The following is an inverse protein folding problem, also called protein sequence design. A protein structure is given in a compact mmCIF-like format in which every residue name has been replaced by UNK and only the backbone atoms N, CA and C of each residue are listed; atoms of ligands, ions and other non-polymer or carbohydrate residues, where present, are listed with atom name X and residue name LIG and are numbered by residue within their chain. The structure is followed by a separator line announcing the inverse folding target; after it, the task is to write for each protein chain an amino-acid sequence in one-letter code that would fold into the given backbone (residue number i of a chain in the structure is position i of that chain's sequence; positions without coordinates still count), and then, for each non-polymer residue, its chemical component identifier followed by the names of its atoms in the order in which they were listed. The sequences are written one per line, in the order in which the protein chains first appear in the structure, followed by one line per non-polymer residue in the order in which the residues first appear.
data_IF_265490055044
#
_entry.id   IF_265490055044
#
_cell.length_a   1.000
_cell.length_b   1.000
_cell.length_c   1.000
_cell.angle_alpha   90.00
_cell.angle_beta   90.00
_cell.angle_gamma   90.00
#
_symmetry.space_group_name_H-M   'P 1'
#
loop_
_entity.id
_entity.type
_entity.pdbx_description
1 polymer ?
#
# COMPACT_ATOMS: atom_id res chain seq x y z
N UNK A 1 -11.64 -7.21 -18.26
CA UNK A 1 -9.78 -6.93 -18.47
C UNK A 1 -9.25 -6.46 -16.84
N UNK A 2 -8.13 -7.16 -17.31
CA UNK A 2 -7.18 -7.00 -16.31
C UNK A 2 -6.11 -5.68 -16.70
N UNK A 3 -5.81 -4.88 -15.57
CA UNK A 3 -5.41 -3.74 -15.63
C UNK A 3 -4.57 -3.61 -14.03
N UNK A 4 -3.57 -2.86 -14.24
CA UNK A 4 -2.85 -2.78 -13.11
C UNK A 4 -2.22 -1.89 -12.53
N UNK A 5 -2.26 -1.06 -11.82
CA UNK A 5 -1.27 0.45 -11.35
C UNK A 5 -0.29 -0.26 -10.38
N UNK A 6 0.98 0.59 -10.62
CA UNK A 6 2.07 0.20 -10.13
C UNK A 6 2.40 1.22 -9.07
N UNK A 7 2.75 1.12 -8.07
CA UNK A 7 3.43 2.28 -7.27
C UNK A 7 5.21 1.39 -6.80
N UNK A 8 6.04 2.23 -7.54
CA UNK A 8 7.22 1.17 -6.99
C UNK A 8 8.64 2.01 -6.66
N UNK A 9 8.95 1.50 -5.57
CA UNK A 9 10.03 1.94 -4.67
C UNK A 9 9.85 3.23 -3.71
N UNK A 10 8.48 2.95 -3.33
CA UNK A 10 8.21 4.43 -2.51
C UNK A 10 8.90 4.25 -1.23
N UNK A 11 9.45 5.45 -0.70
CA UNK A 11 10.30 5.52 0.90
C UNK A 11 9.51 6.05 1.76
N UNK A 12 9.16 5.39 3.08
CA UNK A 12 9.07 5.76 4.18
C UNK A 12 10.28 5.62 5.21
N UNK A 13 10.41 6.70 5.97
CA UNK A 13 10.75 6.24 6.96
C UNK A 13 9.95 6.16 8.23
N UNK A 14 10.42 5.03 8.83
CA UNK A 14 9.49 4.43 9.84
C UNK A 14 10.13 3.72 10.95
N UNK A 15 9.45 3.47 12.39
CA UNK A 15 9.88 2.89 13.18
C UNK A 15 9.45 1.28 13.75
N UNK A 16 9.37 0.15 12.29
CA UNK A 16 9.75 -1.33 12.57
C UNK A 16 10.63 -1.82 12.96
N UNK A 17 10.14 -3.20 13.77
CA UNK A 17 11.46 -3.75 14.32
C UNK A 17 11.00 -4.34 15.34
N UNK A 18 11.91 -5.58 15.51
CA UNK A 18 11.79 -5.94 16.88
C UNK A 18 12.72 -5.37 18.00
N UNK A 19 13.82 -5.21 17.33
CA UNK A 19 14.85 -4.32 18.67
C UNK A 19 14.16 -2.93 19.12
N UNK A 20 14.26 -2.67 19.88
CA UNK A 20 13.92 -1.49 20.73
C UNK A 20 14.67 -0.17 20.21
N UNK A 21 15.93 -0.37 19.35
CA UNK A 21 16.61 0.74 18.74
C UNK A 21 16.21 1.05 17.70
N UNK A 22 15.53 -0.05 16.95
CA UNK A 22 15.37 -0.11 15.80
C UNK A 22 13.74 0.88 15.99
N UNK A 23 13.09 0.68 16.83
CA UNK A 23 11.96 1.22 16.94
C UNK A 23 12.02 2.88 17.67
N UNK A 24 12.86 3.21 18.16
CA UNK A 24 13.31 4.55 18.48
C UNK A 24 13.79 5.57 17.44
N UNK A 25 14.70 4.94 17.15
CA UNK A 25 15.72 5.43 15.84
C UNK A 25 14.93 5.10 14.76
N UNK A 26 14.56 4.53 13.93
CA UNK A 26 13.39 4.41 12.96
C UNK A 26 14.51 4.04 11.60
N UNK A 27 14.40 3.98 10.47
CA UNK A 27 14.88 3.40 9.81
C UNK A 27 14.20 3.46 8.60
N UNK A 28 15.02 3.67 7.05
CA UNK A 28 14.40 4.05 5.58
C UNK A 28 13.09 2.38 5.25
N UNK A 29 12.04 2.22 5.05
CA UNK A 29 11.50 1.56 4.17
C UNK A 29 11.25 1.85 2.73
N UNK A 30 11.05 0.72 1.97
CA UNK A 30 10.33 0.57 0.62
C UNK A 30 9.47 -0.37 0.61
N UNK A 31 8.47 0.56 -0.21
CA UNK A 31 6.96 -0.48 -0.73
C UNK A 31 6.78 -0.55 -2.19
N UNK A 32 6.68 -1.56 -2.49
CA UNK A 32 6.53 -1.34 -4.07
C UNK A 32 5.05 -2.14 -3.94
N UNK A 33 4.09 -2.08 -4.95
CA UNK A 33 2.55 -2.89 -5.00
C UNK A 33 2.60 -2.60 -6.46
N UNK A 34 1.70 -3.65 -6.73
CA UNK A 34 1.23 -4.22 -7.98
C UNK A 34 -0.16 -4.44 -7.75
N UNK A 35 -1.17 -3.46 -8.01
CA UNK A 35 -2.33 -3.41 -7.75
C UNK A 35 -3.22 -4.36 -9.41
N UNK A 36 -3.55 -5.49 -9.04
CA UNK A 36 -5.06 -5.55 -10.21
C UNK A 36 -6.14 -4.99 -10.21
N UNK A 37 -6.97 -3.94 -11.00
CA UNK A 37 -7.61 -3.11 -10.88
C UNK A 37 -8.62 -3.57 -12.23
N UNK A 38 -10.32 -3.42 -11.42
CA UNK A 38 -10.75 -3.79 -12.84
C UNK A 38 -11.62 -2.10 -13.08
N UNK A 39 -11.00 -2.14 -14.68
CA UNK A 39 -11.30 -0.64 -14.97
C UNK A 39 -12.37 -0.39 -15.78
N UNK A 40 -13.01 -1.37 -16.25
CA UNK A 40 -14.16 -1.20 -16.72
C UNK A 40 -15.23 -0.17 -16.62
N UNK A 41 -16.03 -0.03 -15.24
CA UNK A 41 -16.76 0.98 -14.91
C UNK A 41 -15.88 2.37 -15.21
N UNK A 42 -14.94 2.63 -15.34
CA UNK A 42 -14.11 3.93 -15.28
C UNK A 42 -13.61 4.47 -16.72
N UNK A 43 -13.40 3.25 -17.17
CA UNK A 43 -13.47 3.42 -19.19
C UNK A 43 -15.00 3.75 -19.70
N UNK A 44 -16.24 3.42 -19.28
CA UNK A 44 -17.20 3.83 -19.45
C UNK A 44 -17.77 5.42 -18.57
N UNK A 45 -17.47 5.42 -17.47
CA UNK A 45 -18.02 6.93 -16.75
C UNK A 45 -17.13 7.87 -16.90
N UNK A 46 -16.03 8.16 -17.36
CA UNK A 46 -14.59 8.68 -17.19
C UNK A 46 -14.80 9.36 -15.48
N UNK A 47 -15.34 8.40 -14.67
CA UNK A 47 -15.51 9.17 -13.39
C UNK A 47 -14.12 8.81 -12.15
N UNK A 48 -13.54 9.22 -11.50
CA UNK A 48 -12.62 8.96 -10.63
C UNK A 48 -13.03 8.43 -9.46
N UNK A 49 -14.56 8.54 -9.07
CA UNK A 49 -15.05 7.45 -8.05
C UNK A 49 -15.12 5.79 -8.61
N UNK A 50 -15.05 5.63 -9.24
CA UNK A 50 -15.07 4.79 -10.16
C UNK A 50 -13.45 3.59 -10.69
N UNK A 51 -12.95 4.54 -10.33
CA UNK A 51 -11.19 4.18 -10.53
C UNK A 51 -10.65 3.99 -8.53
N UNK A 52 -9.41 3.83 -9.16
CA UNK A 52 -8.48 3.71 -7.57
C UNK A 52 -7.62 4.80 -8.02
N UNK A 53 -7.98 5.79 -7.03
CA UNK A 53 -6.75 6.91 -7.21
C UNK A 53 -5.31 6.55 -6.47
N UNK A 54 -3.96 6.50 -7.19
CA UNK A 54 -2.84 6.28 -6.81
C UNK A 54 -2.76 7.32 -5.71
N UNK A 55 -3.05 8.27 -5.62
CA UNK A 55 -2.97 9.51 -4.42
C UNK A 55 -3.57 8.82 -2.83
N UNK A 56 -4.58 8.77 -3.21
CA UNK A 56 -5.33 7.53 -2.33
C UNK A 56 -4.88 6.31 -1.40
N UNK A 57 -4.57 5.60 -2.58
CA UNK A 57 -3.05 4.50 -2.34
C UNK A 57 -2.21 4.97 -0.93
N UNK A 58 -1.57 5.91 -1.93
CA UNK A 58 -0.38 6.12 -1.25
C UNK A 58 -0.45 6.79 0.18
N UNK A 59 -1.65 8.05 0.24
CA UNK A 59 -2.34 8.18 1.90
C UNK A 59 -2.16 6.96 2.17
N UNK A 60 -3.30 5.78 2.21
CA UNK A 60 -3.41 4.35 2.61
C UNK A 60 -2.10 3.84 3.49
N UNK A 61 -1.17 3.62 2.38
CA UNK A 61 0.14 3.18 2.77
C UNK A 61 0.77 4.07 3.55
N UNK A 62 0.57 4.99 3.31
CA UNK A 62 1.62 6.32 4.32
C UNK A 62 0.83 5.78 6.11
N UNK A 63 -0.16 6.15 5.95
CA UNK A 63 -1.07 5.72 7.42
C UNK A 63 -0.72 4.50 8.04
N UNK A 64 -0.60 2.88 7.09
CA UNK A 64 -0.26 1.98 8.02
C UNK A 64 1.14 2.07 8.44
N UNK A 65 2.17 2.35 7.53
CA UNK A 65 3.70 2.75 7.53
C UNK A 65 3.66 3.77 8.89
N UNK A 66 3.26 4.50 9.50
CA UNK A 66 3.07 5.60 10.41
C UNK A 66 3.14 4.50 11.79
N UNK A 67 2.75 3.70 11.65
CA UNK A 67 2.41 2.84 12.54
C UNK A 67 2.68 2.00 13.08
N UNK A 68 4.12 1.69 14.15
CA UNK A 68 5.26 0.52 14.32
C UNK A 68 4.19 -0.91 14.15
N UNK A 69 4.99 -1.72 13.63
CA UNK A 69 4.95 -2.71 14.05
C UNK A 69 5.97 -3.74 14.42
N UNK A 70 6.42 -4.47 14.95
CA UNK A 70 8.06 -5.64 15.21
C UNK A 70 8.05 -6.34 14.06
N UNK A 71 7.12 -6.75 13.51
CA UNK A 71 7.46 -7.68 11.52
C UNK A 71 6.82 -6.95 10.85
N UNK A 72 8.04 -7.04 9.61
CA UNK A 72 7.18 -6.47 8.44
C UNK A 72 6.17 -7.34 7.77
N UNK A 73 6.23 -8.00 7.98
CA UNK A 73 4.65 -9.29 7.74
C UNK A 73 3.76 -8.74 8.40
N UNK A 74 3.73 -8.04 9.64
CA UNK A 74 2.73 -7.46 9.97
C UNK A 74 1.87 -5.75 9.41
N UNK A 75 2.79 -5.26 9.25
CA UNK A 75 2.92 -4.33 8.52
C UNK A 75 2.23 -4.46 7.23
N UNK A 76 3.21 -5.38 6.50
CA UNK A 76 2.13 -5.94 4.92
C UNK A 76 1.08 -6.41 5.32
N UNK A 77 0.32 -7.24 6.27
CA UNK A 77 -1.02 -7.24 6.51
C UNK A 77 -2.12 -6.74 6.42
N UNK A 78 -1.27 -5.35 7.23
CA UNK A 78 -2.01 -4.21 7.68
C UNK A 78 -2.17 -3.08 6.32
N UNK A 79 -1.62 -3.04 5.50
CA UNK A 79 -1.52 -2.43 4.42
C UNK A 79 -2.50 -3.47 3.60
N UNK A 80 -2.00 -4.48 3.26
CA UNK A 80 -3.24 -5.35 2.20
C UNK A 80 -4.33 -5.37 2.36
N UNK A 81 -4.77 -5.62 3.47
CA UNK A 81 -6.12 -5.22 4.58
C UNK A 81 -7.15 -3.99 4.37
N UNK A 82 -6.07 -3.25 4.11
CA UNK A 82 -6.58 -1.73 4.32
C UNK A 82 -6.61 -1.16 2.72
N UNK A 83 -6.03 -1.59 1.75
CA UNK A 83 -6.50 -1.42 0.59
C UNK A 83 -7.70 -2.17 -0.30
N UNK A 84 -7.54 -3.73 0.48
CA UNK A 84 -8.52 -4.15 -0.54
C UNK A 84 -10.11 -3.58 0.23
N UNK A 85 -9.90 -3.28 1.61
CA UNK A 85 -11.37 -2.50 2.40
C UNK A 85 -11.50 -1.25 1.81
N UNK A 86 -10.67 -0.14 1.37
CA UNK A 86 -11.00 0.95 1.12
C UNK A 86 -11.18 0.82 -0.18
N UNK A 87 -10.38 -0.12 -1.16
CA UNK A 87 -10.54 -0.23 -2.55
C UNK A 87 -11.07 -1.27 -3.13
N UNK A 88 -12.61 -1.58 -3.06
CA UNK A 88 -13.24 -2.60 -4.07
C UNK A 88 -13.29 -2.69 -4.97
N UNK A 89 -12.39 -1.85 -5.85
CA UNK A 89 -11.89 -2.29 -7.64
C UNK A 89 -10.83 -3.00 -7.47
N UNK A 90 -10.42 -3.18 -6.68
CA UNK A 90 -8.90 -3.98 -6.33
C UNK A 90 -9.46 -5.48 -6.26
N UNK A 91 -8.46 -6.13 -7.23
CA UNK A 91 -9.18 -7.46 -7.25
C UNK A 91 -7.49 -8.36 -6.91
N UNK A 92 -6.49 -7.97 -6.59
CA UNK A 92 -5.49 -8.87 -6.47
C UNK A 92 -4.12 -7.68 -5.76
N UNK A 93 -3.78 -8.15 -4.95
CA UNK A 93 -2.27 -6.93 -4.99
C UNK A 93 -1.06 -8.00 -4.53
N UNK A 94 0.12 -7.81 -5.64
CA UNK A 94 1.34 -8.25 -5.00
C UNK A 94 2.14 -6.70 -4.41
N UNK A 95 2.57 -7.04 -2.80
CA UNK A 95 3.24 -6.03 -2.22
C UNK A 95 5.26 -6.58 -1.76
N UNK A 96 5.56 -5.87 -2.04
CA UNK A 96 7.03 -6.01 -2.00
C UNK A 96 7.62 -4.70 -0.96
N UNK A 97 7.91 -4.81 0.51
CA UNK A 97 8.68 -4.64 1.57
C UNK A 97 9.38 -4.70 2.00
N UNK A 98 10.73 -3.98 1.60
CA UNK A 98 11.86 -3.71 2.03
C UNK A 98 12.41 -2.95 2.83
N UNK A 99 13.96 -3.00 4.32
CA UNK A 99 14.42 -2.49 4.64
C UNK A 99 15.68 -1.56 4.23
#
# INVERSE_FOLDING_TARGET
MKSYIFLDRICFFAHHGVGEQETLAGNEFTVSLRLQVNIAPAMQTDDVADTVSYADVYEAVKAEMEVPSKLLEHVGGRIVKRLFGDFPQIENIELKLSK
#
